data_IF_583696124554
#
_entry.id   IF_583696124554
#
_cell.length_a   1.000
_cell.length_b   1.000
_cell.length_c   1.000
_cell.angle_alpha   90.00
_cell.angle_beta   90.00
_cell.angle_gamma   90.00
#
_symmetry.space_group_name_H-M   'P 1'
#
loop_
_entity.id
_entity.type
_entity.pdbx_description
1 polymer ?
#
# COMPACT_ATOMS: atom_id res chain seq x y z
N UNK A 1 -3.21 0.13 8.71
CA UNK A 1 -1.95 -0.78 9.18
C UNK A 1 -1.44 0.40 9.94
N UNK A 2 -1.55 -0.25 11.91
CA UNK A 2 -0.42 0.32 12.53
C UNK A 2 1.12 -0.32 12.50
N UNK A 3 2.20 0.61 12.83
CA UNK A 3 3.48 0.16 12.92
C UNK A 3 4.08 1.54 13.74
N UNK A 4 5.31 0.22 14.38
CA UNK A 4 6.05 0.47 15.34
C UNK A 4 7.49 0.20 14.83
N UNK A 5 8.25 1.79 14.64
CA UNK A 5 9.65 2.12 14.03
C UNK A 5 10.50 1.19 15.80
N UNK A 6 9.91 1.06 16.96
CA UNK A 6 10.97 0.62 18.02
C UNK A 6 10.96 -0.87 17.64
N UNK A 7 10.28 -1.35 17.05
CA UNK A 7 10.23 -3.44 16.97
C UNK A 7 11.18 -3.95 15.89
N UNK A 8 11.99 -4.94 15.71
CA UNK A 8 12.26 -5.71 15.38
C UNK A 8 12.36 -5.56 13.94
N UNK A 9 13.15 -5.43 12.88
CA UNK A 9 13.36 -5.58 11.48
C UNK A 9 12.20 -6.88 11.57
N UNK A 10 11.30 -6.52 10.04
CA UNK A 10 10.36 -7.80 10.10
C UNK A 10 9.12 -7.93 10.80
N UNK A 11 8.97 -7.58 12.03
CA UNK A 11 7.94 -7.29 13.11
C UNK A 11 7.02 -5.85 13.56
N UNK A 12 7.50 -4.86 12.76
CA UNK A 12 6.94 -3.69 13.06
C UNK A 12 5.95 -3.43 12.70
N UNK A 13 4.85 -4.40 11.92
CA UNK A 13 3.96 -4.33 11.65
C UNK A 13 2.83 -4.85 12.65
N UNK A 14 1.70 -4.57 13.29
CA UNK A 14 0.51 -4.95 13.76
C UNK A 14 -0.05 -5.44 12.87
N UNK A 15 0.26 -7.32 13.41
CA UNK A 15 -1.06 -7.46 11.90
C UNK A 15 -2.45 -7.12 12.32
N UNK A 16 -2.76 -7.62 13.63
CA UNK A 16 -4.51 -7.04 13.67
C UNK A 16 -4.89 -5.74 13.50
N UNK A 17 -3.82 -4.72 13.21
CA UNK A 17 -4.24 -3.74 12.55
C UNK A 17 -4.58 -3.39 11.14
N UNK A 18 -4.06 -4.94 10.15
CA UNK A 18 -4.37 -4.99 8.88
C UNK A 18 -5.78 -4.87 8.34
N UNK A 19 -6.24 -3.95 7.61
CA UNK A 19 -7.91 -4.11 7.76
C UNK A 19 -8.48 -3.82 5.87
N UNK A 20 -9.19 -4.41 5.56
CA UNK A 20 -9.32 -4.22 4.12
C UNK A 20 -10.73 -3.62 4.42
N UNK A 21 -11.24 -2.44 4.15
CA UNK A 21 -12.68 -1.46 4.50
C UNK A 21 -12.86 -1.55 5.44
N UNK A 22 -12.29 -1.53 6.76
CA UNK A 22 -12.51 -1.37 7.86
C UNK A 22 -12.84 -2.86 8.47
N UNK A 23 -12.17 -4.43 7.95
CA UNK A 23 -12.61 -5.20 8.24
C UNK A 23 -10.86 -5.62 8.57
N UNK A 24 -10.30 -6.55 9.55
CA UNK A 24 -9.22 -7.68 10.30
C UNK A 24 -9.00 -8.49 8.91
N UNK A 25 -7.91 -8.70 8.26
CA UNK A 25 -7.48 -9.44 6.93
C UNK A 25 -7.61 -10.76 8.01
N UNK A 26 -8.10 -11.47 7.17
CA UNK A 26 -7.65 -13.48 7.51
C UNK A 26 -6.94 -13.64 7.06
N UNK A 27 -5.59 -14.08 7.89
CA UNK A 27 -4.28 -14.79 6.93
C UNK A 27 -4.57 -15.78 5.76
N UNK A 28 -5.52 -16.86 6.46
CA UNK A 28 -6.34 -17.85 5.67
C UNK A 28 -6.67 -17.89 4.43
N UNK A 29 -7.03 -16.52 4.59
CA UNK A 29 -8.33 -16.17 2.80
C UNK A 29 -7.17 -15.37 1.73
N UNK A 30 -7.41 -15.33 0.56
CA UNK A 30 -7.44 -14.88 -0.62
C UNK A 30 -7.25 -13.33 -0.72
N UNK A 31 -6.95 -12.74 -1.57
CA UNK A 31 -7.37 -11.25 -1.20
C UNK A 31 -6.65 -11.11 -3.06
N UNK A 32 -7.28 -10.05 -3.83
CA UNK A 32 -7.10 -9.56 -4.78
C UNK A 32 -6.10 -8.05 -4.65
N UNK A 33 -4.79 -8.22 -5.23
CA UNK A 33 -4.01 -7.29 -5.15
C UNK A 33 -3.71 -6.42 -6.37
N UNK A 34 -3.25 -5.56 -6.50
CA UNK A 34 -3.03 -4.46 -7.83
C UNK A 34 -2.29 -4.17 -8.30
N UNK A 35 -0.92 -4.29 -8.55
CA UNK A 35 0.65 -4.49 -8.47
C UNK A 35 0.53 -3.61 -9.96
N UNK A 36 2.02 -2.91 -10.27
CA UNK A 36 2.63 -2.95 -11.33
C UNK A 36 3.42 -4.33 -12.24
N UNK A 37 3.41 -4.51 -12.86
CA UNK A 37 4.34 -5.87 -13.58
C UNK A 37 5.56 -6.07 -12.76
N UNK A 38 6.53 -5.09 -12.61
CA UNK A 38 8.00 -5.12 -12.16
C UNK A 38 7.65 -6.07 -10.65
N UNK A 39 6.57 -5.07 -9.76
CA UNK A 39 6.23 -5.91 -8.38
C UNK A 39 5.83 -7.26 -8.43
N UNK A 40 5.08 -7.78 -9.64
CA UNK A 40 4.67 -8.66 -9.66
C UNK A 40 5.19 -10.03 -9.62
N UNK A 41 6.45 -9.38 -10.87
CA UNK A 41 7.71 -10.06 -11.02
C UNK A 41 8.64 -10.25 -9.97
N UNK A 42 8.64 -9.94 -9.02
CA UNK A 42 9.44 -9.98 -7.66
C UNK A 42 10.44 -9.24 -7.60
N UNK A 43 10.22 -7.85 -8.28
CA UNK A 43 11.05 -7.14 -7.89
C UNK A 43 10.89 -6.27 -6.64
N UNK A 44 11.86 -5.61 -6.38
CA UNK A 44 12.66 -4.91 -4.98
C UNK A 44 12.33 -6.18 -4.07
N UNK A 45 12.65 -7.34 -4.26
CA UNK A 45 12.46 -8.37 -3.45
C UNK A 45 11.23 -8.69 -2.68
N UNK A 46 10.20 -8.11 -3.38
CA UNK A 46 9.20 -8.91 -3.32
C UNK A 46 8.27 -9.89 -3.71
N UNK A 47 9.19 -11.20 -3.30
CA UNK A 47 9.28 -12.20 -4.03
C UNK A 47 7.70 -12.77 -3.93
N UNK A 48 7.00 -12.43 -2.20
CA UNK A 48 5.49 -12.84 -2.37
C UNK A 48 4.66 -12.92 -3.16
N UNK A 49 4.47 -11.56 -4.02
CA UNK A 49 3.88 -10.93 -5.02
C UNK A 49 4.18 -12.10 -6.14
N UNK A 50 5.72 -12.62 -6.42
CA UNK A 50 5.20 -14.25 -7.61
C UNK A 50 4.20 -15.32 -7.57
N UNK A 51 3.92 -15.68 -6.17
CA UNK A 51 3.31 -16.41 -5.48
C UNK A 51 1.66 -16.35 -5.58
N UNK A 52 1.35 -14.96 -6.37
CA UNK A 52 0.01 -14.27 -7.05
C UNK A 52 -0.40 -15.33 -8.20
N UNK A 53 -1.58 -15.87 -8.22
CA UNK A 53 -2.31 -16.96 -8.85
C UNK A 53 -3.44 -15.69 -9.70
N UNK A 54 -3.95 -16.87 -11.26
CA UNK A 54 -5.18 -16.00 -11.30
C UNK A 54 -4.43 -14.26 -12.10
N UNK A 55 -3.63 -13.86 -12.54
CA UNK A 55 -3.03 -13.18 -12.96
C UNK A 55 -3.43 -12.30 -14.22
N UNK A 56 -4.23 -11.31 -13.74
CA UNK A 56 -5.00 -10.14 -14.47
C UNK A 56 -4.20 -9.25 -15.41
N UNK A 57 -4.32 -8.94 -16.79
CA UNK A 57 -3.22 -7.46 -16.84
C UNK A 57 -4.55 -6.18 -17.13
N UNK A 58 -3.75 -5.53 -16.71
CA UNK A 58 -5.11 -4.08 -17.09
C UNK A 58 -4.02 -2.59 -17.44
N UNK A 59 -4.79 -1.73 -17.09
CA UNK A 59 -4.13 -0.13 -18.31
C UNK A 59 -2.81 -0.41 -17.56
N UNK A 60 -1.79 0.36 -18.32
CA UNK A 60 -0.73 0.89 -18.60
C UNK A 60 -0.91 1.60 -16.87
N UNK A 61 0.11 1.79 -16.03
CA UNK A 61 0.18 2.43 -15.32
C UNK A 61 0.17 3.52 -14.76
N UNK A 62 0.62 4.36 -16.16
CA UNK A 62 0.77 5.89 -16.66
C UNK A 62 -0.85 6.65 -17.11
N UNK A 63 -0.90 5.50 -18.20
CA UNK A 63 -2.88 5.54 -18.32
C UNK A 63 -3.50 5.15 -17.49
N UNK A 64 -3.36 4.77 -16.78
CA UNK A 64 -4.41 4.18 -15.30
C UNK A 64 -4.53 6.03 -14.45
N UNK A 65 -3.18 6.07 -14.20
CA UNK A 65 -3.32 7.68 -13.36
C UNK A 65 -3.66 8.91 -14.41
N UNK A 66 -3.13 8.87 -14.85
CA UNK A 66 -4.01 10.20 -16.18
C UNK A 66 -5.53 10.05 -15.91
N UNK A 67 -5.87 8.81 -16.12
CA UNK A 67 -7.82 8.62 -16.59
C UNK A 67 -7.77 9.15 -14.99
N UNK A 68 -7.28 8.62 -13.85
CA UNK A 68 -7.84 9.05 -12.40
C UNK A 68 -7.78 10.87 -11.99
N UNK A 69 -6.45 11.14 -12.74
CA UNK A 69 -6.49 12.63 -12.50
C UNK A 69 -7.34 13.49 -13.21
N UNK A 70 -7.68 12.94 -14.07
CA UNK A 70 -8.62 13.79 -15.04
C UNK A 70 -10.62 13.22 -14.71
N UNK A 71 -10.25 12.62 -14.08
CA UNK A 71 -11.46 11.84 -13.53
C UNK A 71 -11.87 13.13 -12.68
N UNK A 72 -11.23 13.82 -12.04
CA UNK A 72 -11.29 15.17 -10.80
C UNK A 72 -11.50 16.00 -11.84
N UNK A 73 -13.13 17.03 -10.90
CA UNK A 73 -13.58 18.28 -11.60
C UNK A 73 -12.78 19.19 -12.15
N UNK A 74 -13.06 19.47 -13.61
CA UNK A 74 -12.66 20.50 -14.01
C UNK A 74 -12.44 21.51 -13.27
N UNK A 75 -11.65 22.38 -12.72
CA UNK A 75 -11.28 23.44 -12.09
C UNK A 75 -11.00 23.06 -10.58
N UNK A 76 -11.21 22.14 -10.13
CA UNK A 76 -10.88 21.70 -8.52
C UNK A 76 -9.53 21.01 -8.67
N UNK A 77 -8.53 21.69 -8.38
CA UNK A 77 -7.16 20.43 -7.44
C UNK A 77 -7.00 19.26 -7.24
N UNK A 78 -7.03 18.30 -7.42
CA UNK A 78 -7.03 16.94 -6.53
C UNK A 78 -6.18 16.71 -5.20
N UNK A 79 -7.29 16.86 -3.95
CA UNK A 79 -7.10 16.83 -2.78
C UNK A 79 -6.76 15.57 -2.49
N UNK A 80 -5.40 14.96 -1.85
CA UNK A 80 -4.87 13.92 -1.07
C UNK A 80 -5.87 13.63 -0.30
N UNK A 81 -6.99 12.70 -0.39
CA UNK A 81 -7.46 12.21 1.26
C UNK A 81 -6.33 12.28 2.60
N UNK A 82 -7.50 12.50 3.85
CA UNK A 82 -6.47 12.78 5.18
C UNK A 82 -6.06 11.80 5.31
N UNK A 83 -4.33 11.54 6.04
CA UNK A 83 -4.08 10.46 6.29
C UNK A 83 -4.25 9.63 7.03
N UNK A 84 -5.47 8.52 7.26
CA UNK A 84 -5.78 7.86 7.82
C UNK A 84 -5.58 6.44 7.73
N UNK A 85 -5.05 6.18 6.93
CA UNK A 85 -5.03 4.25 6.43
C UNK A 85 -3.30 3.60 7.15
N UNK A 86 -2.62 4.39 7.25
CA UNK A 86 -1.40 3.86 8.09
C UNK A 86 -0.92 5.12 9.42
N UNK A 87 -1.01 4.26 10.75
CA UNK A 87 -1.01 4.27 11.80
C UNK A 87 0.35 4.06 12.80
N UNK A 88 1.20 5.59 12.80
CA UNK A 88 2.31 4.91 13.52
C UNK A 88 2.26 5.15 15.16
N UNK A 89 2.66 3.86 15.67
CA UNK A 89 2.48 3.73 17.51
C UNK A 89 3.68 4.20 18.07
N UNK A 90 5.38 4.51 17.44
CA UNK A 90 6.21 4.84 18.49
C UNK A 90 5.71 6.56 18.41
N UNK A 91 6.01 6.80 20.24
CA UNK A 91 6.31 8.43 20.10
C UNK A 91 7.44 9.36 19.54
N UNK A 92 8.50 8.18 18.84
CA UNK A 92 9.69 9.11 18.44
C UNK A 92 9.71 9.90 17.26
N UNK A 93 9.58 11.28 18.04
CA UNK A 93 9.88 12.52 17.14
C UNK A 93 11.06 12.60 16.12
N UNK A 94 11.76 11.44 16.17
CA UNK A 94 13.03 11.81 15.45
C UNK A 94 12.60 11.83 14.03
N UNK A 95 12.69 12.89 13.51
CA UNK A 95 12.81 13.57 11.66
C UNK A 95 13.88 12.49 11.58
N UNK A 96 13.23 11.80 9.98
CA UNK A 96 14.44 11.49 9.05
C UNK A 96 15.47 12.24 8.79
N UNK A 97 16.89 12.09 8.92
CA UNK A 97 17.72 12.84 8.52
C UNK A 97 17.42 12.55 7.23
N UNK A 98 17.37 14.52 7.01
CA UNK A 98 17.54 14.69 5.68
C UNK A 98 18.75 14.92 5.19
N UNK A 99 18.91 13.93 3.78
CA UNK A 99 19.57 13.51 2.86
C UNK A 99 20.36 14.68 2.35
#
# INVERSE_FOLDING_TARGET
YAWDKTRPACDRIDPASVRLNGVTIDPAASYRVTVNNFLADGGDQFLVLKQGTNRLGGDVDLDALAKHLQGTVAGAPYAPPAPARIQRLDTSTTSCPSN
#
